data_IF_982146014781
#
_entry.id   IF_982146014781
#
_cell.length_a   1.000
_cell.length_b   1.000
_cell.length_c   1.000
_cell.angle_alpha   90.00
_cell.angle_beta   90.00
_cell.angle_gamma   90.00
#
_symmetry.space_group_name_H-M   'P 1'
#
loop_
_entity.id
_entity.type
_entity.pdbx_description
1 polymer ?
#
# COMPACT_ATOMS: atom_id res chain seq x y z
N UNK A 1 -15.60 -23.82 -16.27
CA UNK A 1 -14.67 -23.10 -15.73
C UNK A 1 -15.24 -23.64 -14.03
N UNK A 2 -13.91 -24.71 -13.32
CA UNK A 2 -14.34 -24.67 -11.85
C UNK A 2 -14.76 -23.30 -11.18
N UNK A 3 -15.23 -23.16 -10.32
CA UNK A 3 -16.23 -21.67 -9.23
C UNK A 3 -15.29 -22.41 -8.06
N UNK A 4 -13.84 -21.70 -8.15
CA UNK A 4 -13.31 -21.85 -6.46
C UNK A 4 -14.05 -21.70 -5.86
N UNK A 5 -14.62 -22.31 -4.54
CA UNK A 5 -15.24 -21.63 -3.48
C UNK A 5 -14.35 -20.69 -2.69
N UNK A 6 -14.31 -19.50 -2.65
CA UNK A 6 -13.94 -18.55 -1.83
C UNK A 6 -14.34 -18.88 -0.58
N UNK A 7 -13.53 -18.98 1.20
CA UNK A 7 -13.53 -19.14 2.15
C UNK A 7 -14.00 -18.43 2.91
N UNK A 8 -15.47 -18.14 3.78
CA UNK A 8 -15.42 -17.21 4.22
C UNK A 8 -14.71 -16.07 5.27
N UNK A 9 -14.13 -14.92 5.09
CA UNK A 9 -13.57 -14.25 5.82
C UNK A 9 -14.42 -12.51 6.47
N UNK A 10 -13.88 -12.14 7.36
CA UNK A 10 -14.28 -11.02 8.31
C UNK A 10 -13.35 -10.13 8.26
N UNK A 11 -13.62 -8.47 8.18
CA UNK A 11 -13.22 -7.38 8.61
C UNK A 11 -13.84 -7.01 9.88
N UNK A 12 -12.90 -7.45 11.17
CA UNK A 12 -13.67 -7.14 12.21
C UNK A 12 -12.43 -5.56 12.82
N UNK A 13 -13.43 -4.29 13.37
CA UNK A 13 -12.83 -3.10 13.53
C UNK A 13 -12.65 -3.04 15.55
N UNK A 14 -12.01 -2.32 15.74
CA UNK A 14 -11.53 -2.17 17.00
C UNK A 14 -12.77 -2.11 17.79
N UNK A 15 -13.97 -1.66 17.16
CA UNK A 15 -15.39 -1.34 17.90
C UNK A 15 -16.06 -2.17 18.53
N UNK A 16 -15.25 -3.44 17.98
CA UNK A 16 -16.55 -4.65 17.69
C UNK A 16 -17.02 -4.94 16.46
N UNK A 17 -17.21 -3.75 15.68
CA UNK A 17 -18.37 -4.00 14.75
C UNK A 17 -17.70 -4.61 13.29
N UNK A 18 -18.30 -5.79 12.80
CA UNK A 18 -17.48 -6.41 11.68
C UNK A 18 -18.68 -6.58 10.33
N UNK A 19 -17.80 -6.81 9.66
CA UNK A 19 -18.64 -6.79 8.06
C UNK A 19 -17.73 -7.96 7.39
N UNK A 20 -18.67 -9.17 6.95
CA UNK A 20 -18.40 -10.32 6.12
C UNK A 20 -18.46 -10.23 4.72
N UNK A 21 -16.81 -11.45 4.36
CA UNK A 21 -16.86 -11.18 2.90
C UNK A 21 -16.37 -12.22 2.56
N UNK A 22 -14.83 -12.48 1.55
CA UNK A 22 -14.72 -13.65 1.15
C UNK A 22 -12.99 -13.61 0.96
N UNK A 23 -12.05 -14.39 1.69
CA UNK A 23 -10.99 -14.58 1.40
C UNK A 23 -10.54 -15.04 0.06
N UNK A 24 -10.23 -13.88 -0.89
CA UNK A 24 -9.08 -14.46 -2.30
C UNK A 24 -8.09 -14.87 -1.83
N UNK A 25 -7.12 -16.16 -2.34
CA UNK A 25 -6.30 -16.53 -2.28
C UNK A 25 -5.64 -17.37 -0.55
N UNK A 26 -5.16 -16.62 0.16
CA UNK A 26 -4.50 -16.60 1.51
C UNK A 26 -5.51 -17.05 2.52
N UNK A 27 -5.01 -17.79 3.39
CA UNK A 27 -5.92 -17.71 4.31
C UNK A 27 -4.90 -17.29 5.71
N UNK A 28 -5.83 -16.72 6.76
CA UNK A 28 -5.23 -16.54 7.75
C UNK A 28 -5.64 -15.04 8.31
N UNK A 29 -4.98 -14.00 8.86
CA UNK A 29 -4.86 -13.00 9.46
C UNK A 29 -4.32 -11.86 9.06
N UNK A 30 -5.26 -10.62 9.04
CA UNK A 30 -3.34 -9.31 8.54
C UNK A 30 -4.27 -8.12 9.26
N UNK A 31 -3.51 -7.15 10.35
CA UNK A 31 -3.85 -6.52 11.35
C UNK A 31 -3.26 -5.43 10.78
N UNK A 32 -4.15 -3.77 11.33
CA UNK A 32 -3.36 -2.68 10.55
C UNK A 32 -4.44 -1.27 11.27
N UNK A 33 -4.07 -0.53 10.68
CA UNK A 33 -5.24 0.72 11.25
C UNK A 33 -6.15 1.05 9.83
N UNK A 34 -7.43 0.73 9.72
CA UNK A 34 -8.01 0.55 8.52
C UNK A 34 -8.12 1.93 8.31
N UNK A 35 -8.16 1.95 6.55
CA UNK A 35 -8.09 3.61 5.84
C UNK A 35 -8.87 3.25 4.58
N UNK A 36 -9.45 4.38 3.83
CA UNK A 36 -10.04 4.21 2.21
C UNK A 36 -9.40 4.84 1.33
N UNK A 37 -9.33 4.68 0.13
CA UNK A 37 -9.62 5.38 -1.32
C UNK A 37 -10.28 5.20 -2.16
N UNK A 38 -10.81 6.18 -2.48
CA UNK A 38 -12.27 6.64 -3.49
C UNK A 38 -11.53 6.93 -4.94
N UNK A 39 -10.52 6.50 -5.26
CA UNK A 39 -10.22 6.55 -6.64
C UNK A 39 -10.71 5.38 -7.73
N UNK A 40 -11.27 5.52 -8.63
CA UNK A 40 -11.62 4.45 -9.48
C UNK A 40 -10.78 3.97 -10.50
N UNK A 41 -9.78 4.42 -10.27
CA UNK A 41 -8.19 3.73 -11.25
C UNK A 41 -7.12 3.86 -10.15
N UNK A 42 -6.18 3.02 -10.41
CA UNK A 42 -4.92 2.92 -10.04
C UNK A 42 -4.59 2.29 -8.90
N UNK A 43 -5.10 1.76 -8.77
CA UNK A 43 -5.25 0.41 -7.34
C UNK A 43 -3.86 0.32 -7.24
N UNK A 44 -2.80 -0.37 -8.10
CA UNK A 44 -1.70 -0.67 -8.25
C UNK A 44 -0.37 0.39 -7.41
N UNK A 45 -0.80 1.58 -7.56
CA UNK A 45 -0.26 3.04 -7.49
C UNK A 45 -0.73 2.84 -5.84
N UNK A 46 -1.67 2.30 -5.74
CA UNK A 46 -2.26 2.90 -4.27
C UNK A 46 -1.78 1.45 -3.10
N UNK A 47 -1.50 0.71 -3.79
CA UNK A 47 -1.10 -0.86 -2.93
C UNK A 47 0.48 -0.55 -2.45
N UNK A 48 1.02 0.04 -3.38
CA UNK A 48 2.66 0.20 -3.43
C UNK A 48 2.93 1.41 -3.19
N UNK A 49 1.88 2.58 -2.93
CA UNK A 49 2.19 3.74 -2.08
C UNK A 49 2.75 3.73 -0.47
N UNK A 50 3.92 3.81 -0.33
CA UNK A 50 4.79 3.90 0.75
C UNK A 50 3.84 4.87 2.43
N UNK A 51 3.26 5.78 1.92
CA UNK A 51 1.82 6.48 2.48
C UNK A 51 0.91 5.89 3.30
N UNK A 52 0.96 4.55 2.61
CA UNK A 52 -0.23 3.69 3.20
C UNK A 52 0.54 2.06 4.17
N UNK A 53 1.93 2.40 4.25
CA UNK A 53 2.34 1.44 4.98
C UNK A 53 1.89 0.92 6.20
N UNK A 54 1.89 -0.29 5.98
CA UNK A 54 1.05 -0.78 7.41
C UNK A 54 -0.53 -0.78 7.84
N UNK A 55 -1.53 0.05 6.68
CA UNK A 55 -2.45 0.16 6.77
C UNK A 55 -3.37 -0.97 6.18
N UNK A 56 -4.80 -1.21 6.64
CA UNK A 56 -5.68 -2.15 5.95
C UNK A 56 -6.21 -1.20 5.36
N UNK A 57 -6.50 -0.98 3.33
CA UNK A 57 -6.78 -0.23 2.46
C UNK A 57 -7.82 -0.74 1.77
N UNK A 58 -9.13 -0.12 2.45
CA UNK A 58 -10.33 -0.22 2.10
C UNK A 58 -10.64 0.28 0.53
N UNK A 59 -10.80 -0.48 -0.73
CA UNK A 59 -11.01 0.27 -2.03
C UNK A 59 -12.45 0.63 -2.35
N UNK A 60 -13.13 1.46 -2.40
CA UNK A 60 -14.17 1.58 -2.66
C UNK A 60 -14.84 1.53 -3.91
N UNK A 61 -14.10 1.72 -5.01
CA UNK A 61 -14.28 1.17 -6.31
C UNK A 61 -14.91 -0.53 -5.98
N UNK A 62 -15.61 -0.40 -7.12
CA UNK A 62 -16.54 -1.92 -7.50
C UNK A 62 -15.93 -2.51 -7.69
N UNK A 63 -14.81 -2.36 -8.92
CA UNK A 63 -13.95 -3.63 -9.26
C UNK A 63 -12.29 -3.51 -9.02
N UNK A 64 -11.94 -4.34 -8.21
CA UNK A 64 -10.43 -4.51 -8.48
C UNK A 64 -9.81 -5.84 -9.61
N UNK A 65 -8.98 -5.34 -9.97
CA UNK A 65 -7.83 -6.71 -10.47
C UNK A 65 -8.33 -6.67 -12.35
N UNK A 66 -9.11 -5.45 -12.22
CA UNK A 66 -10.13 -6.20 -13.69
C UNK A 66 -9.20 -5.26 -14.66
N UNK A 67 -8.11 -4.76 -14.75
CA UNK A 67 -6.54 -4.23 -15.65
C UNK A 67 -5.94 -5.18 -15.62
N UNK A 68 -5.44 -6.01 -14.90
CA UNK A 68 -4.52 -6.24 -14.24
C UNK A 68 -3.38 -5.72 -13.38
N UNK A 69 -2.16 -6.18 -13.38
CA UNK A 69 -0.86 -5.32 -12.52
C UNK A 69 0.41 -5.20 -13.78
N UNK A 70 0.92 -4.01 -13.58
CA UNK A 70 2.00 -3.87 -14.81
C UNK A 70 3.37 -2.80 -13.88
N UNK A 71 4.48 -3.73 -13.73
CA UNK A 71 5.76 -3.24 -12.81
C UNK A 71 6.08 -1.95 -12.64
N UNK A 72 5.72 -0.95 -14.25
CA UNK A 72 6.00 0.38 -13.87
C UNK A 72 5.16 1.18 -13.39
N UNK A 73 3.77 0.77 -13.01
CA UNK A 73 2.63 1.28 -12.22
C UNK A 73 2.76 1.53 -10.97
N UNK A 74 4.09 1.01 -10.04
CA UNK A 74 4.58 0.30 -8.79
C UNK A 74 5.22 1.93 -8.46
N UNK A 75 4.67 2.19 -7.44
CA UNK A 75 5.33 3.38 -6.65
C UNK A 75 6.53 3.17 -5.54
N UNK A 76 6.45 1.93 -5.34
CA UNK A 76 7.65 1.78 -4.45
C UNK A 76 8.66 0.24 -5.28
N UNK A 77 9.19 -0.51 -4.11
CA UNK A 77 9.76 -1.66 -4.01
C UNK A 77 8.41 -2.76 -4.07
N UNK A 78 7.28 -3.10 -3.60
CA UNK A 78 6.23 -3.63 -3.46
C UNK A 78 5.22 -3.11 -2.93
N UNK A 79 4.32 -4.25 -2.43
CA UNK A 79 3.01 -3.73 -1.71
C UNK A 79 3.47 -3.12 -0.40
N UNK A 80 2.93 -2.06 -0.16
CA UNK A 80 2.71 -1.43 1.11
C UNK A 80 1.73 -1.92 2.35
N UNK A 81 0.62 -1.96 1.54
CA UNK A 81 -0.37 -2.29 2.69
C UNK A 81 -0.73 -3.48 3.66
N UNK A 82 -1.17 -3.54 4.07
CA UNK A 82 -1.35 -4.89 5.69
C UNK A 82 -1.97 -5.44 4.94
N UNK A 83 -3.50 -5.23 4.36
CA UNK A 83 -4.40 -6.07 3.63
C UNK A 83 -5.08 -5.14 2.91
N UNK A 84 -5.98 -5.93 2.17
CA UNK A 84 -6.92 -5.25 1.29
C UNK A 84 -8.43 -5.59 1.40
N UNK A 85 -9.26 -4.95 1.31
CA UNK A 85 -10.74 -4.87 1.00
C UNK A 85 -11.50 -4.27 -0.24
N UNK A 86 -12.05 -5.41 -0.40
CA UNK A 86 -12.96 -4.50 -2.19
C UNK A 86 -14.46 -5.20 -1.67
N UNK A 87 -15.05 -4.80 -2.73
CA UNK A 87 -16.07 -5.23 -3.49
C UNK A 87 -16.31 -6.25 -4.65
N UNK A 88 -15.50 -6.28 -5.02
CA UNK A 88 -15.81 -7.63 -6.25
C UNK A 88 -13.97 -7.53 -6.67
N UNK A 89 -13.59 -8.53 -6.40
CA UNK A 89 -12.07 -8.86 -7.13
C UNK A 89 -12.16 -9.74 -8.60
N UNK A 90 -11.50 -9.36 -9.18
CA UNK A 90 -11.51 -10.16 -10.49
C UNK A 90 -9.93 -10.58 -10.98
N UNK A 91 -10.27 -11.77 -11.58
CA UNK A 91 -8.76 -12.35 -11.52
C UNK A 91 -7.92 -12.56 -13.24
N UNK A 92 -8.50 -12.07 -13.59
CA UNK A 92 -8.67 -11.79 -15.32
C UNK A 92 -8.61 -9.85 -15.56
N UNK A 93 -7.28 -9.43 -15.83
CA UNK A 93 -6.70 -8.61 -16.43
C UNK A 93 -7.66 -8.47 -17.77
N UNK A 94 -8.28 -7.28 -17.92
CA UNK A 94 -8.23 -7.15 -19.21
C UNK A 94 -7.28 -5.58 -20.55
N UNK A 95 -6.42 -5.67 -19.59
CA UNK A 95 -5.35 -4.71 -20.30
C UNK A 95 -4.58 -5.37 -20.80
N UNK A 96 -3.96 -4.88 -22.23
CA UNK A 96 -3.28 -5.63 -23.22
C UNK A 96 -1.88 -5.32 -22.56
N UNK A 97 -1.33 -4.42 -21.97
CA UNK A 97 -0.04 -4.48 -21.16
C UNK A 97 0.65 -4.75 -19.94
N UNK A 98 -0.95 -5.29 -19.35
CA UNK A 98 -1.03 -6.35 -18.20
C UNK A 98 0.01 -7.49 -17.98
N UNK A 99 1.52 -7.38 -17.45
CA UNK A 99 1.85 -8.48 -17.30
C UNK A 99 1.32 -9.83 -16.75
N UNK A 100 0.49 -9.41 -15.56
CA UNK A 100 0.03 -10.33 -14.77
C UNK A 100 -0.77 -10.04 -14.10
N UNK A 101 -1.96 -11.18 -13.79
CA UNK A 101 -2.95 -10.45 -12.91
C UNK A 101 -3.00 -10.11 -11.93
N UNK A 102 -3.54 -9.38 -11.43
CA UNK A 102 -3.38 -8.50 -10.16
C UNK A 102 -3.59 -9.66 -8.73
N UNK A 103 -4.67 -11.19 -9.08
CA UNK A 103 -4.48 -12.25 -8.05
C UNK A 103 -2.52 -12.40 -7.42
N UNK A 104 -2.26 -12.51 -8.91
CA UNK A 104 -1.14 -13.35 -8.96
C UNK A 104 0.25 -12.21 -8.28
N UNK A 105 0.14 -11.30 -8.72
CA UNK A 105 0.93 -9.96 -7.87
C UNK A 105 0.73 -10.03 -6.41
N UNK A 106 -0.31 -9.81 -6.10
CA UNK A 106 -0.95 -10.02 -4.37
C UNK A 106 -0.42 -11.07 -3.76
N UNK A 107 -0.45 -11.88 -4.61
CA UNK A 107 0.11 -13.61 -4.14
C UNK A 107 1.78 -13.60 -3.61
N UNK A 108 2.14 -13.41 -4.80
CA UNK A 108 3.83 -13.13 -4.61
C UNK A 108 4.29 -12.04 -3.56
N UNK A 109 3.09 -10.69 -3.50
CA UNK A 109 3.62 -10.05 -1.99
C UNK A 109 3.05 -10.47 -0.94
N UNK A 110 2.64 -11.72 -0.92
CA UNK A 110 1.90 -12.15 0.21
C UNK A 110 0.49 -11.24 0.93
N UNK A 111 -0.06 -10.95 0.21
CA UNK A 111 -1.20 -10.03 0.89
C UNK A 111 -2.22 -10.17 0.98
N UNK A 112 -2.84 -10.19 1.57
CA UNK A 112 -4.29 -11.09 2.52
C UNK A 112 -5.39 -9.93 1.62
N UNK A 113 -6.50 -10.37 1.14
CA UNK A 113 -7.26 -9.77 0.62
C UNK A 113 -8.68 -10.36 0.93
N UNK A 114 -10.31 -9.52 1.43
CA UNK A 114 -11.02 -9.33 1.54
C UNK A 114 -12.17 -9.38 0.28
N UNK A 115 -12.79 -10.03 -0.15
CA UNK A 115 -13.67 -9.15 -1.20
C UNK A 115 -14.72 -9.67 -0.59
N UNK A 116 -16.26 -8.82 -1.66
CA UNK A 116 -17.65 -9.47 -1.32
C UNK A 116 -17.72 -8.79 -0.47
N UNK A 117 -17.30 -7.80 0.23
CA UNK A 117 -17.66 -6.74 1.32
C UNK A 117 -18.41 -5.46 0.85
N UNK A 118 -19.25 -5.14 1.73
CA UNK A 118 -20.06 -4.05 1.44
C UNK A 118 -19.21 -3.04 1.86
N UNK A 119 -18.17 -2.15 1.00
CA UNK A 119 -17.67 -1.18 0.77
C UNK A 119 -18.07 -0.15 1.14
N UNK A 120 -19.15 0.14 0.72
CA UNK A 120 -19.83 1.85 0.98
C UNK A 120 -20.23 2.04 2.13
N UNK A 121 -20.59 0.67 3.11
CA UNK A 121 -21.35 0.48 4.22
C UNK A 121 -20.14 1.01 4.84
N UNK A 122 -18.28 0.31 4.71
CA UNK A 122 -17.94 0.01 5.85
C UNK A 122 -17.30 1.39 5.20
N UNK A 123 -16.82 2.02 4.24
CA UNK A 123 -16.04 3.67 4.06
C UNK A 123 -17.16 4.69 4.87
N UNK A 124 -18.71 4.57 4.86
CA UNK A 124 -19.54 5.97 5.30
C UNK A 124 -19.16 5.01 7.58
N UNK A 125 -18.47 4.40 7.55
CA UNK A 125 -18.46 3.64 8.90
C UNK A 125 -17.21 4.65 9.33
N UNK A 126 -16.49 3.90 8.28
CA UNK A 126 -15.22 4.84 8.81
C UNK A 126 -14.96 6.16 8.96
N UNK A 127 -15.67 6.82 7.75
CA UNK A 127 -15.59 8.53 7.65
C UNK A 127 -16.58 9.04 9.01
N UNK A 128 -17.38 8.23 9.49
CA UNK A 128 -17.90 9.22 10.68
C UNK A 128 -17.78 8.94 12.18
N UNK A 129 -16.93 7.49 12.15
CA UNK A 129 -16.07 7.21 13.61
C UNK A 129 -14.85 7.34 13.65
N UNK A 130 -14.36 7.59 12.39
CA UNK A 130 -12.60 8.23 12.59
C UNK A 130 -11.97 6.66 11.43
N UNK A 131 -10.68 7.10 11.70
CA UNK A 131 -9.48 5.57 11.36
C UNK A 131 -9.49 5.02 12.72
N UNK A 132 -9.07 3.39 12.64
CA UNK A 132 -9.22 2.68 13.97
C UNK A 132 -8.44 1.24 13.67
N UNK A 133 -8.06 0.50 14.44
CA UNK A 133 -7.06 -0.75 14.76
C UNK A 133 -8.93 -1.54 13.58
N UNK A 134 -8.36 -2.69 12.75
CA UNK A 134 -8.73 -3.61 12.22
C UNK A 134 -7.96 -4.55 11.83
N UNK A 135 -9.15 -6.00 11.75
CA UNK A 135 -8.21 -6.98 11.94
C UNK A 135 -9.00 -7.66 10.36
N UNK A 136 -8.63 -8.09 9.42
CA UNK A 136 -8.63 -8.86 8.28
C UNK A 136 -8.55 -10.58 8.65
N UNK A 137 -9.87 -11.72 8.80
CA UNK A 137 -9.95 -12.80 9.07
C UNK A 137 -10.09 -13.64 8.03
N UNK A 138 -9.91 -15.18 8.01
CA UNK A 138 -10.57 -15.90 7.88
C UNK A 138 -11.25 -17.10 8.84
N UNK A 139 -10.52 -16.57 10.20
CA UNK A 139 -11.31 -16.85 11.91
C UNK A 139 -12.85 -16.94 11.60
N UNK A 140 -13.58 -16.74 11.06
CA UNK A 140 -15.15 -16.17 11.32
C UNK A 140 -15.81 -16.81 12.71
N UNK A 141 -15.58 -17.63 13.05
CA UNK A 141 -16.00 -18.13 14.59
C UNK A 141 -15.22 -17.82 15.57
N UNK A 142 -13.72 -17.11 15.54
CA UNK A 142 -13.29 -16.75 16.71
C UNK A 142 -13.34 -14.97 16.76
N UNK A 143 -13.82 -14.90 16.87
CA UNK A 143 -14.21 -13.00 16.94
C UNK A 143 -13.70 -12.60 18.25
N UNK A 144 -14.09 -13.38 19.46
CA UNK A 144 -13.43 -12.62 20.77
C UNK A 144 -11.81 -12.76 21.11
N UNK A 145 -11.47 -14.00 20.68
CA UNK A 145 -9.75 -13.98 20.48
C UNK A 145 -9.14 -12.66 19.21
N UNK A 146 -9.77 -13.03 17.87
CA UNK A 146 -9.33 -11.85 17.18
C UNK A 146 -9.70 -9.96 17.98
N UNK A 147 -10.47 -10.33 18.51
CA UNK A 147 -10.84 -8.96 19.28
C UNK A 147 -9.66 -8.85 20.00
N UNK A 148 -9.11 -9.72 20.92
CA UNK A 148 -8.21 -9.59 22.03
C UNK A 148 -6.89 -9.66 21.31
N UNK A 149 -6.50 -9.92 20.11
CA UNK A 149 -5.46 -9.99 19.31
C UNK A 149 -5.16 -8.56 18.88
N UNK A 150 -6.39 -7.88 18.57
CA UNK A 150 -6.60 -6.14 17.95
C UNK A 150 -6.43 -5.40 19.00
N UNK A 151 -6.79 -5.62 20.32
CA UNK A 151 -6.43 -4.75 21.53
C UNK A 151 -4.64 -4.80 21.68
N UNK A 152 -4.07 -5.94 21.48
CA UNK A 152 -2.89 -6.12 21.21
C UNK A 152 -2.15 -4.90 20.57
N UNK A 153 -2.77 -5.03 19.41
CA UNK A 153 -2.32 -3.83 18.57
C UNK A 153 -1.69 -2.39 18.63
N UNK A 154 -0.43 -2.67 18.81
CA UNK A 154 -0.31 -0.64 18.80
C UNK A 154 -1.02 0.15 17.26
N UNK A 155 -1.51 1.32 18.58
CA UNK A 155 -1.85 2.32 17.35
C UNK A 155 -0.82 3.02 16.11
N UNK A 156 -1.27 3.40 15.89
CA UNK A 156 -0.55 4.40 14.47
C UNK A 156 0.24 5.41 14.89
N UNK A 157 -0.13 6.06 15.76
CA UNK A 157 -0.31 7.18 16.54
C UNK A 157 1.29 7.11 17.45
N UNK A 158 2.01 7.79 17.13
CA UNK A 158 3.43 8.06 17.80
C UNK A 158 4.53 6.66 16.79
N UNK A 159 4.33 5.92 15.90
CA UNK A 159 5.00 5.24 15.52
C UNK A 159 5.92 5.95 14.10
N UNK A 160 7.59 5.75 14.20
CA UNK A 160 8.21 6.23 13.45
C UNK A 160 8.49 5.12 11.94
N UNK A 161 7.29 5.27 11.20
CA UNK A 161 7.18 4.47 10.03
C UNK A 161 8.44 4.91 8.69
N UNK A 162 8.64 6.31 8.82
CA UNK A 162 9.25 6.83 8.22
C UNK A 162 10.55 5.53 7.51
N UNK A 163 11.82 5.31 8.28
CA UNK A 163 13.00 4.71 9.01
C UNK A 163 12.23 2.66 7.96
N UNK A 164 10.97 3.01 8.20
CA UNK A 164 10.39 1.18 7.65
C UNK A 164 10.32 1.27 5.56
N UNK A 165 9.98 2.73 5.40
CA UNK A 165 9.75 3.37 3.57
C UNK A 165 10.44 3.44 3.33
N UNK A 166 11.62 4.16 4.07
CA UNK A 166 12.94 5.00 3.38
C UNK A 166 14.14 4.10 2.78
N UNK A 167 14.39 4.15 1.42
CA UNK A 167 15.45 3.62 1.21
C UNK A 167 16.90 3.42 2.06
N UNK A 168 17.56 2.52 1.88
CA UNK A 168 18.42 2.13 2.98
C UNK A 168 20.19 2.57 2.64
N UNK A 169 20.39 2.52 1.22
CA UNK A 169 20.91 2.73 0.56
C UNK A 169 20.36 4.49 -0.52
N UNK A 170 21.94 5.38 -0.52
CA UNK A 170 21.49 6.72 -1.63
C UNK A 170 21.66 6.28 -2.95
N UNK A 171 20.55 6.17 -3.80
CA UNK A 171 20.67 6.04 -5.45
C UNK A 171 20.37 7.43 -6.37
N UNK A 172 20.38 7.14 -7.38
CA UNK A 172 20.25 8.39 -8.46
C UNK A 172 19.59 7.83 -9.44
N UNK A 173 18.07 9.16 -10.00
CA UNK A 173 17.34 9.24 -10.58
C UNK A 173 17.64 10.38 -11.70
N UNK A 174 17.27 10.26 -12.95
CA UNK A 174 17.29 10.61 -13.96
C UNK A 174 18.43 10.66 -14.92
N UNK A 175 18.80 11.52 -15.83
CA UNK A 175 20.06 12.29 -16.62
C UNK A 175 21.22 12.42 -15.55
N UNK A 176 22.39 12.05 -16.07
CA UNK A 176 23.19 13.31 -15.06
C UNK A 176 23.68 14.46 -15.83
N UNK A 177 23.02 14.61 -17.23
CA UNK A 177 23.69 15.40 -17.47
C UNK A 177 22.20 16.66 -17.48
N UNK A 178 21.65 16.44 -16.92
CA UNK A 178 20.51 17.11 -16.29
C UNK A 178 21.05 18.32 -16.16
N UNK A 179 19.79 19.32 -16.56
CA UNK A 179 19.85 21.08 -15.88
C UNK A 179 20.10 21.46 -14.52
N UNK A 180 19.02 20.22 -13.99
CA UNK A 180 18.84 20.82 -12.36
C UNK A 180 19.14 19.68 -11.51
N UNK A 181 20.53 20.19 -10.34
CA UNK A 181 20.54 18.89 -9.80
C UNK A 181 19.74 19.08 -8.06
N UNK A 182 19.19 17.86 -7.76
CA UNK A 182 18.23 17.86 -6.61
C UNK A 182 18.83 16.69 -5.68
N UNK A 183 18.35 17.32 -4.46
CA UNK A 183 18.68 15.91 -3.17
C UNK A 183 17.31 15.97 -2.66
N UNK A 184 16.55 14.36 -2.74
CA UNK A 184 15.58 14.53 -1.79
C UNK A 184 15.97 13.49 -0.78
N UNK A 185 15.23 13.50 0.23
CA UNK A 185 15.45 12.91 1.65
C UNK A 185 14.06 11.59 0.88
N UNK A 186 14.78 10.62 1.38
CA UNK A 186 13.15 9.50 1.30
C UNK A 186 12.90 9.29 2.32
N UNK A 187 11.59 9.61 2.76
CA UNK A 187 10.61 9.26 4.45
C UNK A 187 9.39 8.53 3.70
N UNK A 188 10.03 7.93 2.33
CA UNK A 188 8.36 7.16 1.97
C UNK A 188 7.93 7.89 0.49
N UNK A 189 9.05 8.20 -0.51
CA UNK A 189 9.12 8.80 -1.51
C UNK A 189 7.73 8.17 -2.44
N UNK A 190 7.26 8.73 -3.60
CA UNK A 190 6.28 8.25 -4.61
C UNK A 190 7.26 7.56 -5.67
N UNK A 191 7.77 7.04 -6.57
CA UNK A 191 8.55 6.78 -8.10
C UNK A 191 8.41 7.71 -8.73
N UNK A 192 6.96 7.94 -8.91
CA UNK A 192 6.00 8.94 -9.59
C UNK A 192 6.58 10.22 -9.52
N UNK A 193 7.16 10.87 -8.13
CA UNK A 193 7.23 12.15 -8.39
C UNK A 193 8.84 12.45 -8.90
N UNK A 194 9.68 11.33 -8.42
CA UNK A 194 10.63 11.22 -8.80
C UNK A 194 10.82 10.83 -10.32
N UNK A 195 10.16 10.25 -11.21
CA UNK A 195 9.90 10.19 -12.62
C UNK A 195 9.25 11.94 -13.15
N UNK A 196 8.71 12.52 -12.37
CA UNK A 196 8.42 13.37 -13.04
C UNK A 196 9.15 14.87 -12.86
N UNK A 197 9.68 14.60 -11.95
CA UNK A 197 11.14 15.49 -11.35
C UNK A 197 12.12 15.42 -12.61
N UNK A 198 12.71 14.09 -13.22
CA UNK A 198 13.45 13.17 -14.24
C UNK A 198 13.13 14.11 -15.36
N UNK A 199 11.48 13.47 -15.88
CA UNK A 199 11.30 14.25 -17.03
C UNK A 199 11.02 15.96 -17.24
N UNK A 200 11.03 16.46 -16.25
CA UNK A 200 11.58 17.84 -15.63
C UNK A 200 12.82 18.16 -16.37
N UNK A 201 14.15 17.23 -16.32
CA UNK A 201 15.26 18.03 -16.48
C UNK A 201 15.55 17.53 -15.22
N UNK A 202 15.36 17.31 -14.00
CA UNK A 202 16.15 16.94 -12.55
C UNK A 202 16.79 15.38 -12.90
N UNK A 203 18.28 15.71 -12.30
CA UNK A 203 19.09 14.44 -12.01
C UNK A 203 19.04 14.81 -10.21
N UNK A 204 18.43 13.93 -9.85
CA UNK A 204 17.97 13.54 -8.43
C UNK A 204 18.87 12.51 -7.91
N UNK A 205 19.93 13.19 -6.40
CA UNK A 205 20.14 12.10 -5.48
C UNK A 205 19.00 12.07 -4.77
N UNK A 206 18.80 10.63 -4.57
CA UNK A 206 17.56 10.06 -2.98
C UNK A 206 18.73 9.73 -2.08
N UNK A 207 18.16 10.26 -1.01
CA UNK A 207 19.06 10.20 0.51
C UNK A 207 18.30 8.90 1.28
N UNK A 208 18.64 8.15 2.28
CA UNK A 208 17.87 7.54 3.16
C UNK A 208 17.63 8.78 4.28
N UNK A 209 16.64 8.48 5.06
CA UNK A 209 16.36 9.08 6.06
C UNK A 209 17.44 9.31 7.26
N UNK A 210 18.06 8.22 7.38
CA UNK A 210 19.91 8.65 7.92
C UNK A 210 20.35 9.79 7.63
N UNK A 211 20.01 10.07 6.35
CA UNK A 211 21.47 11.42 5.87
C UNK A 211 20.98 12.57 7.11
N UNK A 212 22.47 12.93 7.27
CA UNK A 212 22.76 13.65 7.53
C UNK A 212 23.49 15.57 6.33
N UNK A 213 23.53 16.36 6.76
CA UNK A 213 23.05 17.67 5.90
C UNK A 213 24.93 17.87 5.79
N UNK A 214 25.37 17.62 6.61
CA UNK A 214 26.76 17.97 6.80
C UNK A 214 28.05 16.92 6.17
N UNK A 215 27.38 15.58 5.95
CA UNK A 215 28.03 14.65 5.19
C UNK A 215 27.42 13.97 3.83
N UNK A 216 26.16 14.45 4.08
CA UNK A 216 25.27 13.90 2.34
C UNK A 216 24.32 15.03 1.52
N UNK A 217 24.44 16.11 2.16
CA UNK A 217 22.90 16.38 1.68
C UNK A 217 24.53 17.89 1.02
N UNK A 218 25.57 17.81 0.91
CA UNK A 218 26.71 18.83 1.09
C UNK A 218 26.30 18.92 -0.63
N UNK A 219 25.59 19.12 -1.64
CA UNK A 219 26.21 19.19 -2.82
C UNK A 219 27.53 19.77 -3.02
N UNK A 220 28.45 19.24 -3.46
CA UNK A 220 30.14 19.43 -3.95
C UNK A 220 29.93 21.32 -3.69
N UNK A 221 30.53 21.48 -2.67
CA UNK A 221 30.77 22.80 -2.94
C UNK A 221 32.33 22.41 -3.68
N UNK A 222 31.95 22.98 -5.02
CA UNK A 222 33.36 23.23 -6.07
C UNK A 222 33.94 23.98 -4.99
N UNK A 223 35.11 23.62 -4.64
CA UNK A 223 36.46 24.87 -4.01
C UNK A 223 36.41 25.47 -5.56
N UNK A 224 36.17 26.58 -5.08
CA UNK A 224 37.01 27.84 -6.02
C UNK A 224 38.31 27.96 -5.60
N UNK A 225 39.29 27.49 -6.31
CA UNK A 225 40.29 28.36 -6.36
C UNK A 225 40.67 29.28 -6.86
#
# INVERSE_FOLDING_TARGET
MKYTQKKPAIVLLEDGTVFYGKAVGKEGSAFGEICFNTGMTGYQEIFTDPSYFGQIMVAATVHIGNYGAFSEENESDGVKIAGLVCRNFSEYGSRPISEESLGAFLERQNLFVVSDVDTRALVSYIRDHGSMNAVLSTEVDNIEGLKAQLKAQPSMKGLALAPEVSTKEAYFVGDENAPYRVAALDLGIKRNILRNLAARGAYIKVFPHTAVSYTHLRAHETVLD
#
